data_IF_691805900510
#
_entry.id   IF_691805900510
#
_cell.length_a   1.000
_cell.length_b   1.000
_cell.length_c   1.000
_cell.angle_alpha   90.00
_cell.angle_beta   90.00
_cell.angle_gamma   90.00
#
_symmetry.space_group_name_H-M   'P 1'
#
loop_
_entity.id
_entity.type
_entity.pdbx_description
1 polymer ?
#
# COMPACT_ATOMS: atom_id res chain seq x y z
N UNK A 1 1.12 18.08 22.72
CA UNK A 1 0.25 18.54 23.52
C UNK A 1 -0.58 18.44 21.88
N UNK A 2 -1.80 17.28 21.31
CA UNK A 2 -1.94 16.76 20.67
C UNK A 2 -3.32 16.36 21.44
N UNK A 3 -4.37 17.67 21.25
CA UNK A 3 -5.93 17.42 21.57
C UNK A 3 -6.77 18.45 21.13
N UNK A 4 -6.44 19.56 19.94
CA UNK A 4 -7.77 20.17 20.07
C UNK A 4 -7.95 19.95 18.33
N UNK A 5 -7.20 19.71 17.37
CA UNK A 5 -7.37 19.56 15.60
C UNK A 5 -8.45 18.45 15.45
N UNK A 6 -8.08 16.99 16.38
CA UNK A 6 -8.63 16.06 16.14
C UNK A 6 -10.35 15.62 16.22
N UNK A 7 -11.15 16.94 17.24
CA UNK A 7 -12.24 16.63 17.73
C UNK A 7 -13.20 17.51 16.63
N UNK A 8 -12.19 19.07 16.17
CA UNK A 8 -12.91 20.29 15.10
C UNK A 8 -13.04 19.39 14.00
N UNK A 9 -12.33 18.49 13.22
CA UNK A 9 -12.61 17.66 12.12
C UNK A 9 -13.77 16.92 12.51
N UNK A 10 -13.80 16.15 13.59
CA UNK A 10 -15.02 15.08 13.78
C UNK A 10 -16.45 15.82 13.88
N UNK A 11 -16.71 17.07 14.14
CA UNK A 11 -17.83 17.86 14.37
C UNK A 11 -18.58 18.25 13.04
N UNK A 12 -17.67 18.71 11.83
CA UNK A 12 -18.36 19.49 10.63
C UNK A 12 -18.31 18.38 9.52
N UNK A 13 -18.34 17.22 9.42
CA UNK A 13 -18.14 16.21 8.10
C UNK A 13 -19.32 14.96 8.51
N UNK A 14 -20.51 15.12 10.16
CA UNK A 14 -21.16 14.20 10.17
C UNK A 14 -20.41 12.64 10.86
N UNK A 15 -20.33 12.06 11.42
CA UNK A 15 -19.89 10.66 11.49
C UNK A 15 -20.71 9.14 11.19
N UNK A 16 -20.47 9.39 9.70
CA UNK A 16 -20.81 8.26 8.92
C UNK A 16 -19.96 7.07 9.09
N UNK A 17 -20.42 6.26 9.47
CA UNK A 17 -19.68 4.95 9.83
C UNK A 17 -18.88 4.50 8.72
N UNK A 18 -18.88 4.82 7.54
CA UNK A 18 -18.37 4.14 6.54
C UNK A 18 -17.16 4.87 6.62
N UNK A 19 -17.18 5.84 6.92
CA UNK A 19 -15.43 7.03 6.60
C UNK A 19 -14.89 6.69 7.97
N UNK A 20 -15.50 6.54 8.98
CA UNK A 20 -14.85 5.96 10.26
C UNK A 20 -14.39 4.64 10.10
N UNK A 21 -14.69 3.43 9.64
CA UNK A 21 -13.91 2.19 8.77
C UNK A 21 -12.77 2.00 8.16
N UNK A 22 -13.23 2.98 7.08
CA UNK A 22 -12.70 3.10 5.75
C UNK A 22 -10.91 3.76 6.47
N UNK A 23 -11.24 4.80 7.23
CA UNK A 23 -9.50 6.03 7.99
C UNK A 23 -9.44 4.68 9.09
N UNK A 24 -9.75 3.93 9.73
CA UNK A 24 -9.29 2.37 10.68
C UNK A 24 -8.45 1.66 9.72
N UNK A 25 -9.49 1.14 8.59
CA UNK A 25 -8.90 0.07 7.41
C UNK A 25 -7.57 1.00 6.82
N UNK A 26 -7.66 1.97 6.60
CA UNK A 26 -6.44 2.64 5.78
C UNK A 26 -5.13 2.53 6.70
N UNK A 27 -5.49 2.90 7.66
CA UNK A 27 -3.99 3.46 8.64
C UNK A 27 -3.57 1.93 9.54
N UNK A 28 -4.67 0.67 9.58
CA UNK A 28 -4.19 -0.64 9.66
C UNK A 28 -3.57 -1.22 8.95
N UNK A 29 -3.75 -0.89 7.42
CA UNK A 29 -2.99 -1.45 6.37
C UNK A 29 -1.83 -0.63 6.05
N UNK A 30 -1.71 0.21 6.37
CA UNK A 30 -0.64 1.16 6.38
C UNK A 30 0.67 0.64 7.44
N UNK A 31 -0.06 0.53 8.89
CA UNK A 31 1.28 -0.12 9.70
C UNK A 31 1.44 -1.68 9.24
N UNK A 32 0.21 -2.42 8.77
CA UNK A 32 0.47 -3.50 8.74
C UNK A 32 1.57 -3.70 7.39
N UNK A 33 1.54 -2.77 6.37
CA UNK A 33 2.81 -2.86 5.60
C UNK A 33 4.52 -2.33 5.92
N UNK A 34 4.60 -1.90 6.80
CA UNK A 34 5.45 -1.21 7.60
C UNK A 34 6.27 -2.34 8.33
N UNK A 35 5.40 -3.05 9.19
CA UNK A 35 5.96 -4.41 10.01
C UNK A 35 5.27 -5.48 9.45
N UNK A 36 5.44 -5.81 8.05
CA UNK A 36 4.73 -7.34 7.42
C UNK A 36 6.39 -8.05 8.04
N UNK A 37 5.92 -8.92 9.00
CA UNK A 37 6.88 -9.88 9.85
C UNK A 37 7.44 -9.95 8.73
N UNK A 38 7.17 -10.98 7.73
CA UNK A 38 8.09 -11.80 6.34
C UNK A 38 8.60 -11.42 5.44
N UNK A 39 8.21 -9.60 5.46
CA UNK A 39 8.96 -9.04 4.55
C UNK A 39 8.96 -7.66 5.06
N UNK A 40 10.16 -6.44 5.46
CA UNK A 40 9.68 -5.04 5.05
C UNK A 40 9.10 -4.67 3.62
N UNK A 41 8.11 -4.05 3.43
CA UNK A 41 7.29 -4.42 1.49
C UNK A 41 7.82 -2.45 1.47
N UNK A 42 7.48 -1.93 2.57
CA UNK A 42 7.18 -0.39 2.35
C UNK A 42 8.03 0.65 3.45
N UNK A 43 9.04 1.27 3.52
CA UNK A 43 10.00 1.75 4.01
C UNK A 43 9.56 3.03 4.00
N UNK A 44 8.66 3.76 3.64
CA UNK A 44 8.57 4.95 3.55
C UNK A 44 7.39 5.43 2.78
N UNK A 45 6.07 5.31 3.45
CA UNK A 45 5.09 5.88 2.94
C UNK A 45 4.70 6.86 2.66
N UNK A 46 4.62 7.67 1.51
CA UNK A 46 4.63 9.59 1.79
C UNK A 46 3.37 9.75 2.11
N UNK A 47 2.52 9.11 1.45
CA UNK A 47 0.87 9.66 1.30
C UNK A 47 0.07 8.69 1.44
N UNK A 48 -0.76 8.40 1.70
CA UNK A 48 -2.06 7.37 1.71
C UNK A 48 -3.28 7.68 2.00
N UNK A 49 -4.51 8.00 0.87
CA UNK A 49 -5.27 8.18 0.67
C UNK A 49 -6.76 7.61 0.75
N UNK A 50 -7.60 7.85 1.09
CA UNK A 50 -9.00 6.83 1.13
C UNK A 50 -10.12 7.15 0.59
N UNK A 51 -10.85 6.84 -0.07
CA UNK A 51 -12.10 7.37 -1.23
C UNK A 51 -13.02 6.61 -0.76
N UNK A 52 -14.18 6.66 -0.79
CA UNK A 52 -15.88 5.65 -0.87
C UNK A 52 -16.71 6.72 -1.87
N UNK A 53 -17.04 5.52 -2.98
CA UNK A 53 -18.39 6.15 -3.99
C UNK A 53 -19.15 5.05 -4.26
N UNK A 54 -20.66 5.96 -3.95
CA UNK A 54 -22.04 4.61 -3.95
C UNK A 54 -21.57 4.36 -4.63
N UNK A 55 -22.09 2.95 -4.81
CA UNK A 55 -21.90 1.60 -6.27
C UNK A 55 -20.50 1.29 -6.80
N UNK A 56 -19.58 2.02 -6.19
CA UNK A 56 -18.42 1.50 -6.77
C UNK A 56 -17.47 0.54 -5.64
N UNK A 57 -17.74 1.35 -4.32
CA UNK A 57 -17.32 1.04 -3.28
C UNK A 57 -15.66 2.08 -2.88
N UNK A 58 -15.06 1.14 -2.03
CA UNK A 58 -13.48 1.62 -1.49
C UNK A 58 -12.38 1.53 -2.56
N UNK A 59 -11.38 2.85 -2.62
CA UNK A 59 -10.22 2.99 -3.03
C UNK A 59 -9.18 3.09 -2.11
N UNK A 60 -8.31 2.91 -1.32
CA UNK A 60 -7.30 3.66 -0.60
C UNK A 60 -5.91 3.31 -2.14
N UNK A 61 -5.74 4.69 -1.58
CA UNK A 61 -4.50 5.39 -2.43
C UNK A 61 -3.18 5.03 -2.09
N UNK A 62 -1.81 4.58 -1.98
CA UNK A 62 -0.52 4.63 -1.22
C UNK A 62 0.42 5.07 -2.71
N UNK A 63 0.84 6.47 -2.45
CA UNK A 63 2.34 6.81 -2.88
C UNK A 63 3.62 6.10 -1.41
N UNK A 64 4.50 5.16 -1.89
CA UNK A 64 5.66 4.89 -1.22
C UNK A 64 6.83 5.34 -2.46
N UNK A 65 7.65 4.77 -1.48
CA UNK A 65 9.61 4.56 -2.22
C UNK A 65 9.35 2.67 -2.41
N UNK A 66 10.00 2.67 -3.20
CA UNK A 66 10.74 1.23 -3.70
C UNK A 66 11.45 1.34 -1.95
N UNK A 67 10.99 -0.51 -1.76
CA UNK A 67 11.77 -0.79 -0.45
C UNK A 67 13.33 -0.50 -0.51
N UNK A 68 13.88 0.25 0.24
CA UNK A 68 15.70 -0.21 0.76
C UNK A 68 16.20 -1.57 0.78
N UNK A 69 17.29 -1.61 -0.33
CA UNK A 69 17.82 -2.79 -0.34
C UNK A 69 18.65 -2.15 0.87
N UNK A 70 19.28 -2.75 2.18
CA UNK A 70 19.85 -2.80 3.37
C UNK A 70 21.48 -3.48 2.53
N UNK A 71 22.23 -2.80 2.22
CA UNK A 71 23.43 -3.74 2.68
C UNK A 71 24.52 -4.05 3.71
N UNK A 72 24.31 -4.78 4.38
CA UNK A 72 25.24 -5.26 5.60
C UNK A 72 26.57 -4.51 5.77
N UNK A 73 27.37 -4.03 4.41
CA UNK A 73 28.65 -3.89 4.66
C UNK A 73 28.95 -2.16 4.66
N UNK A 74 28.19 -1.40 3.99
CA UNK A 74 27.67 -0.07 4.18
C UNK A 74 27.10 0.31 5.12
N UNK A 75 26.98 0.81 6.18
CA UNK A 75 26.15 1.48 7.11
C UNK A 75 25.44 2.67 6.29
N UNK A 76 26.11 3.27 5.20
CA UNK A 76 25.47 4.31 4.06
C UNK A 76 24.19 4.13 3.71
N UNK A 77 23.10 4.87 3.38
CA UNK A 77 22.45 5.01 2.98
C UNK A 77 22.86 5.24 1.49
N UNK A 78 22.26 5.05 0.39
CA UNK A 78 22.86 5.45 -1.32
C UNK A 78 23.29 7.28 -1.27
N UNK A 79 24.58 7.54 -1.27
CA UNK A 79 24.97 9.03 -1.40
C UNK A 79 25.30 9.50 -2.90
N UNK A 80 25.47 10.76 -3.05
CA UNK A 80 26.13 11.62 -4.49
C UNK A 80 26.63 10.56 -5.41
N UNK A 81 25.68 10.37 -6.47
CA UNK A 81 26.42 9.62 -7.43
C UNK A 81 25.81 7.48 -7.48
N UNK A 82 25.17 7.05 -6.40
CA UNK A 82 25.24 5.88 -6.48
C UNK A 82 24.24 5.29 -7.62
N UNK A 83 23.89 6.25 -8.32
CA UNK A 83 22.67 5.87 -9.57
C UNK A 83 23.05 4.35 -10.51
N UNK A 84 24.51 4.04 -10.31
CA UNK A 84 24.69 2.73 -11.10
C UNK A 84 24.81 1.91 -9.98
N UNK A 85 25.02 2.35 -8.89
CA UNK A 85 24.59 1.32 -7.40
C UNK A 85 23.02 0.85 -7.59
N UNK A 86 22.27 1.90 -7.50
CA UNK A 86 20.49 1.75 -7.52
C UNK A 86 20.36 0.57 -8.35
N UNK A 87 21.26 1.21 -9.76
CA UNK A 87 20.52 0.68 -11.03
C UNK A 87 21.48 -1.26 -11.03
N UNK A 88 21.96 -1.84 -10.22
CA UNK A 88 22.80 -2.92 -10.25
C UNK A 88 21.92 -3.48 -9.06
N UNK A 89 21.45 -2.97 -8.13
CA UNK A 89 20.51 -3.61 -6.83
C UNK A 89 19.59 -3.72 -7.35
N UNK A 90 18.44 -3.00 -8.19
CA UNK A 90 17.14 -2.87 -7.77
C UNK A 90 17.00 -3.59 -9.48
N UNK A 91 17.29 -4.61 -9.67
CA UNK A 91 17.07 -5.63 -11.30
C UNK A 91 15.89 -5.98 -11.10
N UNK A 92 15.05 -6.08 -12.50
CA UNK A 92 13.79 -6.25 -12.77
C UNK A 92 13.51 -7.49 -12.07
N UNK A 93 13.97 -8.34 -11.29
CA UNK A 93 13.97 -9.52 -10.84
C UNK A 93 13.36 -9.18 -9.45
N UNK A 94 14.13 -7.60 -8.46
CA UNK A 94 14.12 -7.20 -7.54
C UNK A 94 12.64 -6.24 -7.32
N UNK A 95 12.64 -5.74 -8.44
CA UNK A 95 11.04 -5.26 -8.69
C UNK A 95 9.56 -6.19 -8.95
N UNK A 96 9.91 -7.04 -9.47
CA UNK A 96 9.15 -8.01 -9.54
C UNK A 96 9.01 -8.72 -8.03
N UNK A 97 9.61 -8.78 -7.03
CA UNK A 97 9.74 -9.25 -5.97
C UNK A 97 9.24 -8.55 -5.15
N UNK A 98 9.38 -7.53 -5.52
CA UNK A 98 8.90 -6.47 -4.28
C UNK A 98 7.25 -6.59 -4.66
N UNK A 99 6.54 -5.95 -5.77
CA UNK A 99 5.85 -6.16 -6.07
C UNK A 99 4.67 -7.70 -5.77
N UNK A 100 5.83 -9.16 -5.98
CA UNK A 100 5.26 -10.32 -5.33
C UNK A 100 4.66 -10.13 -4.03
N UNK A 101 5.66 -9.34 -2.99
CA UNK A 101 5.69 -9.46 -1.80
C UNK A 101 4.30 -8.68 -1.54
N UNK A 102 4.62 -7.18 -2.21
CA UNK A 102 3.18 -6.50 -1.88
C UNK A 102 2.16 -7.37 -1.85
N UNK A 103 1.67 -7.93 -3.27
CA UNK A 103 0.32 -8.66 -3.39
C UNK A 103 0.19 -9.76 -2.16
N UNK A 104 1.17 -10.30 -1.81
CA UNK A 104 0.86 -11.42 -0.82
C UNK A 104 0.95 -10.81 0.50
N UNK A 105 1.38 -9.29 0.55
CA UNK A 105 0.87 -8.75 1.75
C UNK A 105 -0.89 -8.26 1.88
N UNK A 106 -1.08 -7.70 0.69
CA UNK A 106 -2.34 -6.83 0.30
C UNK A 106 -3.47 -8.26 0.91
N UNK A 107 -3.13 -9.67 0.16
CA UNK A 107 -4.16 -10.75 0.18
C UNK A 107 -3.73 -11.73 1.99
N UNK A 108 -2.81 -11.07 2.70
CA UNK A 108 -2.82 -11.50 3.61
C UNK A 108 -3.55 -10.54 4.66
N UNK A 109 -3.69 -9.20 4.27
CA UNK A 109 -4.45 -8.25 4.97
C UNK A 109 -5.88 -8.23 5.04
N UNK A 110 -6.46 -8.80 3.94
CA UNK A 110 -7.62 -8.60 3.33
C UNK A 110 -8.02 -10.31 4.52
N UNK A 111 -7.23 -11.38 4.10
CA UNK A 111 -7.48 -12.65 4.85
C UNK A 111 -7.55 -12.29 6.92
N UNK A 112 -6.66 -11.90 7.19
CA UNK A 112 -6.36 -11.35 8.70
C UNK A 112 -7.44 -10.33 9.25
N UNK A 113 -8.14 -9.17 8.02
CA UNK A 113 -8.37 -7.79 8.79
C UNK A 113 -9.81 -8.09 8.02
N UNK A 114 -10.29 -9.03 7.12
CA UNK A 114 -11.77 -8.96 6.45
C UNK A 114 -12.90 -8.51 7.55
N UNK A 115 -13.05 -8.83 9.02
CA UNK A 115 -14.30 -8.82 10.11
C UNK A 115 -14.02 -6.97 10.07
N UNK A 116 -13.16 -6.33 9.75
CA UNK A 116 -12.97 -5.43 9.80
C UNK A 116 -12.50 -3.62 8.94
N UNK A 117 -13.00 -4.48 7.92
CA UNK A 117 -13.21 -3.67 6.13
C UNK A 117 -14.36 -3.22 6.61
N UNK A 118 -15.14 -2.20 5.85
CA UNK A 118 -15.73 -1.23 5.86
C UNK A 118 -16.89 -1.89 5.13
N UNK A 119 -18.48 -2.15 5.63
CA UNK A 119 -19.54 -2.84 5.17
C UNK A 119 -20.16 -2.38 3.96
N UNK A 120 -19.57 -2.63 2.97
CA UNK A 120 -20.04 -2.01 1.38
C UNK A 120 -21.31 -3.26 1.05
N UNK A 121 -21.62 -2.30 -0.08
CA UNK A 121 -23.00 -3.37 -1.24
C UNK A 121 -22.17 -4.63 -1.52
N UNK A 122 -22.70 -5.35 -1.89
CA UNK A 122 -21.93 -6.87 -2.62
C UNK A 122 -21.80 -6.74 -3.77
N UNK A 123 -22.25 -5.30 -4.53
CA UNK A 123 -21.54 -5.38 -6.17
C UNK A 123 -20.77 -4.18 -6.27
N UNK A 124 -20.31 -3.83 -5.17
CA UNK A 124 -19.16 -2.68 -4.67
C UNK A 124 -17.86 -3.90 -4.36
N UNK A 125 -16.71 -2.65 -4.76
CA UNK A 125 -15.28 -3.10 -4.57
C UNK A 125 -14.62 -2.55 -3.47
N UNK A 126 -13.77 -3.08 -3.48
CA UNK A 126 -12.33 -3.09 -2.14
C UNK A 126 -11.43 -3.13 -3.27
N UNK A 127 -10.34 -2.12 -3.17
CA UNK A 127 -9.49 -1.62 -4.10
C UNK A 127 -8.29 -0.96 -3.00
N UNK A 128 -7.31 -1.47 -3.35
CA UNK A 128 -5.97 -1.02 -3.29
C UNK A 128 -5.23 -0.70 -4.15
N UNK A 129 -4.58 0.81 -4.26
CA UNK A 129 -3.65 1.07 -5.12
C UNK A 129 -2.52 1.73 -4.92
N UNK A 130 -1.78 1.01 -5.79
CA UNK A 130 0.42 1.65 -5.11
C UNK A 130 0.71 1.97 -6.06
N UNK A 131 1.05 3.32 -5.87
CA UNK A 131 1.94 3.98 -6.90
C UNK A 131 3.36 4.37 -6.24
N UNK A 132 4.68 3.02 -6.40
CA UNK A 132 6.19 3.13 -6.05
C UNK A 132 6.71 3.78 -6.85
N UNK A 133 7.77 4.16 -6.22
CA UNK A 133 8.65 5.10 -7.34
C UNK A 133 10.37 4.75 -6.09
N UNK A 134 11.55 5.40 -7.00
CA UNK A 134 12.56 5.52 -6.07
C UNK A 134 12.49 6.60 -5.13
N UNK A 135 13.13 6.64 -4.12
CA UNK A 135 13.25 7.27 -3.01
C UNK A 135 13.91 8.76 -3.65
N UNK A 136 13.51 10.07 -3.64
CA UNK A 136 13.95 11.13 -3.34
C UNK A 136 15.43 11.21 -2.66
N UNK A 137 16.79 11.20 -3.37
CA UNK A 137 17.95 11.51 -2.69
C UNK A 137 18.02 13.37 -2.63
N UNK A 138 18.76 13.36 -1.32
CA UNK A 138 18.74 15.12 -1.17
C UNK A 138 20.28 15.10 0.06
N UNK A 139 20.64 16.08 -1.17
CA UNK A 139 22.70 16.53 -0.96
C UNK A 139 22.07 17.96 -0.56
N UNK A 140 22.65 18.04 0.63
CA UNK A 140 23.15 20.22 1.24
C UNK A 140 21.33 20.23 0.91
N UNK A 141 20.71 20.00 1.14
CA UNK A 141 19.38 20.68 1.61
C UNK A 141 18.25 20.40 -0.17
N UNK A 142 19.25 20.08 -1.26
CA UNK A 142 18.44 20.09 -2.71
C UNK A 142 18.41 18.97 -3.24
N UNK A 143 17.47 18.70 -3.54
CA UNK A 143 17.02 17.13 -4.41
C UNK A 143 17.45 17.07 -5.62
N UNK A 144 18.42 16.41 -5.69
CA UNK A 144 19.06 15.44 -6.85
C UNK A 144 18.00 15.34 -7.86
N UNK A 145 18.91 15.09 -9.13
CA UNK A 145 17.43 14.32 -10.51
C UNK A 145 17.58 13.08 -10.22
N UNK A 146 16.13 12.09 -10.46
CA UNK A 146 15.79 10.97 -10.45
C UNK A 146 17.04 10.20 -11.09
N UNK A 147 17.77 9.14 -11.33
CA UNK A 147 18.33 8.10 -11.56
C UNK A 147 17.71 7.89 -13.25
N UNK A 148 18.37 7.87 -14.18
CA UNK A 148 18.00 7.58 -15.90
C UNK A 148 17.21 6.51 -15.97
N UNK A 149 16.87 5.48 -15.04
CA UNK A 149 16.39 4.39 -15.37
C UNK A 149 15.17 4.09 -13.84
N UNK A 150 15.15 5.41 -13.24
CA UNK A 150 13.60 5.52 -12.79
C UNK A 150 12.65 4.91 -12.97
N UNK A 151 12.75 5.81 -14.19
CA UNK A 151 11.41 5.04 -15.02
C UNK A 151 10.54 3.51 -14.98
N UNK A 152 11.85 3.13 -14.88
CA UNK A 152 12.19 1.83 -14.98
C UNK A 152 11.49 0.61 -13.69
N UNK A 153 11.61 1.08 -12.56
CA UNK A 153 11.34 1.24 -11.28
C UNK A 153 10.12 1.79 -10.65
N UNK A 154 9.91 2.45 -11.35
CA UNK A 154 8.31 2.86 -10.94
C UNK A 154 7.38 2.18 -11.62
N UNK A 155 6.41 1.73 -10.42
CA UNK A 155 5.36 0.97 -10.91
C UNK A 155 4.08 1.37 -10.34
N UNK A 156 2.97 0.97 -11.07
CA UNK A 156 1.58 0.79 -10.20
C UNK A 156 0.89 -0.75 -10.03
N UNK A 157 0.44 -0.66 -8.69
CA UNK A 157 0.33 -1.99 -8.65
C UNK A 157 -1.51 -2.15 -7.93
N UNK A 158 -2.42 -2.53 -8.85
CA UNK A 158 -3.66 -2.34 -8.40
C UNK A 158 -4.10 -3.92 -7.63
N UNK A 159 -4.95 -3.90 -6.07
CA UNK A 159 -4.97 -4.79 -6.24
C UNK A 159 -7.06 -5.13 -5.15
N UNK A 160 -7.84 -6.15 -6.03
CA UNK A 160 -8.90 -5.57 -6.08
C UNK A 160 -9.81 -6.55 -5.65
N UNK A 161 -10.76 -6.81 -5.11
CA UNK A 161 -11.71 -7.43 -4.40
C UNK A 161 -12.95 -7.10 -4.21
N UNK A 162 -13.62 -8.29 -5.37
CA UNK A 162 -15.66 -7.75 -4.67
C UNK A 162 -15.90 -8.23 -2.89
N UNK A 163 -16.69 -7.34 -3.19
CA UNK A 163 -17.31 -7.52 -1.71
C UNK A 163 -18.49 -8.80 -1.31
N UNK A 164 -18.86 -8.79 -2.19
CA UNK A 164 -19.86 -10.64 -2.48
C UNK A 164 -18.66 -11.63 -2.21
N UNK A 165 -17.14 -11.33 -2.37
CA UNK A 165 -16.46 -12.59 -2.34
C UNK A 165 -15.64 -12.49 -1.36
N UNK A 166 -15.55 -11.02 -0.42
CA UNK A 166 -15.48 -11.38 0.81
C UNK A 166 -16.09 -11.15 2.43
N UNK A 167 -17.46 -11.31 1.71
CA UNK A 167 -18.71 -11.39 2.07
C UNK A 167 -18.95 -13.35 2.15
N UNK A 168 -18.70 -13.33 0.76
CA UNK A 168 -18.49 -14.82 0.89
C UNK A 168 -17.66 -16.42 2.23
N UNK A 169 -16.62 -14.60 2.43
CA UNK A 169 -15.15 -15.83 2.70
C UNK A 169 -15.76 -15.64 4.19
N UNK A 170 -16.23 -14.39 4.70
CA UNK A 170 -16.46 -14.42 6.11
C UNK A 170 -17.62 -15.05 6.39
N UNK A 171 -18.61 -15.76 5.92
CA UNK A 171 -19.63 -16.96 5.93
C UNK A 171 -18.84 -18.16 6.22
N UNK A 172 -17.67 -18.31 5.40
CA UNK A 172 -17.18 -20.13 5.31
C UNK A 172 -17.44 -20.32 4.03
N UNK A 173 -18.23 -19.74 3.30
CA UNK A 173 -18.56 -20.04 1.68
C UNK A 173 -17.33 -20.69 1.19
N UNK A 174 -16.97 -19.70 0.95
CA UNK A 174 -14.85 -19.94 0.52
C UNK A 174 -14.05 -19.81 1.11
N UNK A 175 -13.36 -20.65 0.72
CA UNK A 175 -11.85 -20.63 1.73
C UNK A 175 -10.46 -19.73 1.41
N UNK A 176 -9.55 -19.65 2.25
CA UNK A 176 -8.43 -18.65 1.97
C UNK A 176 -7.96 -18.89 0.40
N UNK A 177 -7.66 -20.05 -0.17
CA UNK A 177 -7.04 -20.31 -1.54
C UNK A 177 -8.50 -19.61 -2.59
N UNK A 178 -9.34 -19.34 -2.17
CA UNK A 178 -10.55 -19.10 -3.00
C UNK A 178 -10.38 -17.88 -2.98
N UNK A 179 -10.37 -17.20 -1.92
CA UNK A 179 -10.40 -15.58 -1.92
C UNK A 179 -9.20 -15.03 -2.87
N UNK A 180 -8.26 -15.21 -2.50
CA UNK A 180 -6.79 -15.60 -2.98
C UNK A 180 -6.47 -15.34 -4.51
N UNK A 181 -7.67 -16.52 -4.88
CA UNK A 181 -7.64 -16.59 -6.52
C UNK A 181 -8.46 -15.76 -7.19
N UNK A 182 -9.05 -15.13 -6.10
CA UNK A 182 -10.49 -14.04 -6.72
C UNK A 182 -9.93 -12.63 -6.83
N UNK A 183 -8.94 -12.47 -6.24
CA UNK A 183 -8.68 -10.66 -6.31
C UNK A 183 -7.94 -10.73 -8.14
N UNK A 184 -8.54 -9.59 -8.30
CA UNK A 184 -7.76 -9.20 -9.42
C UNK A 184 -6.56 -8.30 -9.01
N UNK A 185 -5.37 -8.74 -9.91
CA UNK A 185 -4.40 -7.51 -9.39
C UNK A 185 -4.05 -6.94 -10.94
N UNK A 186 -3.53 -5.71 -10.98
CA UNK A 186 -3.17 -5.19 -12.48
C UNK A 186 -1.42 -4.33 -12.02
N UNK A 187 -0.68 -4.92 -13.04
CA UNK A 187 0.37 -3.66 -12.38
C UNK A 187 0.95 -3.16 -14.24
N UNK A 188 1.05 -1.80 -13.53
CA UNK A 188 0.77 -0.81 -14.72
C UNK A 188 2.53 -0.23 -14.82
#
# INVERSE_FOLDING_TARGET
>A
MVSINAQAQLQQNGLSPIKRDLEITRVTFENFLKHYDDAVLLNNIKESEADYKDGKGVEIHFEAYNANIYIATASARFGKNDYEVLDTFYTDEIISLQQKRLEEATKKFIRDFYSYLPQLKPNEEFRFVFHIEDSKIKVDGKELPPSPKSAKRTYMLEAVWKMSDIAAFSKGEINESQLSDRIKIEKK
#
